data_IF_775857333025
#
_entry.id   IF_775857333025
#
_cell.length_a   1.000
_cell.length_b   1.000
_cell.length_c   1.000
_cell.angle_alpha   90.00
_cell.angle_beta   90.00
_cell.angle_gamma   90.00
#
_symmetry.space_group_name_H-M   'P 1'
#
loop_
_entity.id
_entity.type
_entity.pdbx_description
1 polymer ?
#
# COMPACT_ATOMS: atom_id res chain seq x y z
N UNK A 1 -57.28 -19.49 30.01
CA UNK A 1 -57.01 -20.22 29.01
C UNK A 1 -55.95 -19.10 28.03
N UNK A 2 -55.34 -17.94 28.73
CA UNK A 2 -54.17 -17.75 28.40
C UNK A 2 -52.78 -18.69 28.53
N UNK A 3 -53.31 -19.09 30.08
CA UNK A 3 -51.88 -19.70 31.01
C UNK A 3 -51.67 -20.91 29.86
N UNK A 4 -52.62 -21.90 29.73
CA UNK A 4 -52.18 -23.19 28.29
C UNK A 4 -51.48 -22.65 27.64
N UNK A 5 -51.28 -21.62 26.73
CA UNK A 5 -50.42 -21.23 25.56
C UNK A 5 -48.84 -20.93 25.63
N UNK A 6 -49.18 -20.38 27.32
CA UNK A 6 -47.48 -20.13 27.59
C UNK A 6 -46.59 -21.34 28.10
N UNK A 7 -47.39 -22.20 28.73
CA UNK A 7 -46.61 -23.50 29.01
C UNK A 7 -46.68 -24.54 27.78
N UNK A 8 -47.58 -24.66 26.81
CA UNK A 8 -46.99 -24.86 25.43
C UNK A 8 -46.11 -24.35 24.96
N UNK A 9 -45.88 -23.58 24.62
CA UNK A 9 -44.52 -22.30 24.31
C UNK A 9 -43.31 -22.45 24.73
N UNK A 10 -43.74 -22.65 26.29
CA UNK A 10 -42.23 -23.22 26.53
C UNK A 10 -41.71 -24.46 26.59
N UNK A 11 -42.99 -25.49 26.63
CA UNK A 11 -42.55 -26.93 26.19
C UNK A 11 -41.64 -27.19 24.41
N UNK A 12 -42.36 -26.36 23.94
CA UNK A 12 -41.83 -25.91 22.30
C UNK A 12 -40.38 -25.26 22.38
N UNK A 13 -40.04 -24.08 23.20
CA UNK A 13 -39.11 -23.97 23.52
C UNK A 13 -38.14 -24.56 24.11
N UNK A 14 -38.36 -25.70 25.04
CA UNK A 14 -37.49 -26.37 25.87
C UNK A 14 -36.68 -27.75 24.50
N UNK A 15 -37.79 -27.97 23.40
CA UNK A 15 -37.75 -28.90 22.67
C UNK A 15 -37.04 -28.15 21.82
N UNK A 16 -36.71 -26.66 21.46
CA UNK A 16 -35.97 -26.20 20.19
C UNK A 16 -36.49 -26.02 18.91
N UNK A 17 -38.26 -25.71 19.21
CA UNK A 17 -38.74 -26.04 18.07
C UNK A 17 -39.56 -24.40 17.51
N UNK A 18 -39.23 -23.24 18.40
CA UNK A 18 -40.25 -22.07 18.72
C UNK A 18 -39.48 -21.12 17.38
N UNK A 19 -40.49 -20.71 17.03
CA UNK A 19 -39.95 -19.55 16.08
C UNK A 19 -39.62 -17.61 16.98
N UNK A 20 -39.03 -17.05 16.03
CA UNK A 20 -38.47 -16.07 16.21
C UNK A 20 -39.91 -15.45 17.20
N UNK A 21 -41.01 -15.23 16.60
CA UNK A 21 -42.51 -14.19 17.21
C UNK A 21 -42.59 -15.10 18.84
N UNK A 22 -42.75 -16.77 18.73
CA UNK A 22 -42.96 -17.10 20.02
C UNK A 22 -41.86 -17.09 20.54
N UNK A 23 -40.50 -16.66 20.39
CA UNK A 23 -39.28 -16.37 21.50
C UNK A 23 -39.79 -15.11 22.42
N UNK A 24 -40.49 -14.46 21.37
CA UNK A 24 -40.63 -12.54 21.46
C UNK A 24 -41.86 -12.84 22.37
N UNK A 25 -42.65 -13.18 22.24
CA UNK A 25 -43.99 -13.54 22.82
C UNK A 25 -43.83 -13.76 24.71
N UNK A 26 -42.77 -15.45 24.75
CA UNK A 26 -42.09 -15.84 26.02
C UNK A 26 -41.60 -14.49 26.67
N UNK A 27 -40.54 -13.84 26.03
CA UNK A 27 -39.91 -12.71 26.36
C UNK A 27 -40.47 -11.89 26.82
N UNK A 28 -41.68 -11.36 26.22
CA UNK A 28 -42.46 -10.08 26.91
C UNK A 28 -43.52 -10.83 28.34
N UNK A 29 -44.29 -11.96 28.15
CA UNK A 29 -44.78 -12.79 29.54
C UNK A 29 -43.74 -12.64 30.83
N UNK A 30 -42.20 -13.38 30.04
CA UNK A 30 -41.65 -13.30 31.70
C UNK A 30 -41.06 -11.95 32.13
N UNK A 31 -41.40 -10.56 30.81
CA UNK A 31 -40.76 -9.34 31.97
C UNK A 31 -42.02 -8.43 32.20
N UNK A 32 -43.01 -9.09 32.85
CA UNK A 32 -44.14 -8.94 33.60
C UNK A 32 -43.76 -8.92 34.99
N UNK A 33 -44.18 -7.91 35.63
CA UNK A 33 -43.93 -8.01 37.24
C UNK A 33 -44.47 -9.54 38.14
N UNK A 34 -45.63 -9.34 37.43
CA UNK A 34 -46.61 -10.71 38.36
C UNK A 34 -46.51 -11.89 37.26
N UNK A 35 -45.98 -13.00 36.97
CA UNK A 35 -45.97 -14.33 36.65
C UNK A 35 -46.39 -15.43 37.29
N UNK A 36 -47.26 -16.64 36.49
CA UNK A 36 -47.38 -17.36 37.24
C UNK A 36 -46.38 -17.76 38.52
N UNK A 37 -46.75 -18.78 39.28
CA UNK A 37 -45.85 -19.16 40.86
C UNK A 37 -45.01 -20.40 40.05
N UNK A 38 -45.98 -21.17 39.53
CA UNK A 38 -45.22 -22.40 39.00
C UNK A 38 -44.45 -21.70 38.04
N UNK A 39 -44.38 -20.86 36.95
CA UNK A 39 -43.09 -20.22 36.03
C UNK A 39 -42.47 -19.67 36.37
N UNK A 40 -42.76 -19.03 37.88
CA UNK A 40 -41.42 -18.45 37.90
C UNK A 40 -39.88 -18.31 37.91
N UNK A 41 -39.56 -19.93 37.66
CA UNK A 41 -38.43 -20.47 38.04
C UNK A 41 -37.83 -19.73 36.72
N UNK A 42 -38.30 -19.63 35.35
CA UNK A 42 -38.21 -19.05 34.15
C UNK A 42 -37.67 -17.90 33.97
N UNK A 43 -38.44 -16.84 34.83
CA UNK A 43 -37.99 -15.81 34.96
C UNK A 43 -36.77 -15.16 34.29
N UNK A 44 -35.59 -16.03 35.25
CA UNK A 44 -34.21 -15.37 35.36
C UNK A 44 -33.51 -15.70 33.95
N UNK A 45 -34.16 -16.58 32.86
CA UNK A 45 -33.68 -17.17 31.65
C UNK A 45 -34.03 -15.83 30.52
N UNK A 46 -35.16 -15.14 30.67
CA UNK A 46 -36.09 -14.39 29.87
C UNK A 46 -35.34 -12.75 30.08
N UNK A 47 -35.13 -12.59 31.44
CA UNK A 47 -34.92 -11.54 32.25
C UNK A 47 -33.23 -10.71 32.31
N UNK A 48 -32.28 -11.74 32.01
CA UNK A 48 -30.77 -11.85 32.25
C UNK A 48 -30.37 -10.83 30.52
N UNK A 49 -30.83 -10.70 29.44
CA UNK A 49 -30.29 -10.34 28.51
C UNK A 49 -31.15 -8.59 28.71
N UNK A 50 -31.84 -8.45 29.54
CA UNK A 50 -32.15 -7.17 29.79
C UNK A 50 -31.29 -6.21 30.11
N UNK A 51 -30.64 -7.05 31.31
CA UNK A 51 -29.71 -5.54 32.27
C UNK A 51 -28.35 -5.35 31.27
N UNK A 52 -27.97 -6.66 31.21
CA UNK A 52 -26.90 -6.80 30.18
C UNK A 52 -26.90 -5.71 28.31
N UNK A 53 -28.05 -5.83 27.88
CA UNK A 53 -28.12 -4.85 27.15
C UNK A 53 -28.15 -3.64 27.31
N UNK A 54 -27.66 -2.96 28.21
CA UNK A 54 -27.15 -1.13 28.50
C UNK A 54 -25.62 -1.49 28.30
N UNK A 55 -24.99 -2.29 28.86
CA UNK A 55 -23.51 -2.37 28.42
C UNK A 55 -22.87 -2.20 26.82
N UNK A 56 -22.87 -1.08 26.55
CA UNK A 56 -22.34 -0.60 24.71
C UNK A 56 -20.79 -0.64 25.20
N UNK A 57 -20.62 -0.97 24.18
CA UNK A 57 -18.98 -0.57 24.01
C UNK A 57 -18.34 0.46 23.40
N UNK A 58 -18.66 2.11 24.68
CA UNK A 58 -18.27 3.17 24.15
C UNK A 58 -17.09 3.65 23.51
N UNK A 59 -16.33 2.57 24.23
CA UNK A 59 -14.57 2.89 23.74
C UNK A 59 -14.95 3.38 22.17
N UNK A 60 -13.98 4.49 21.78
CA UNK A 60 -13.64 4.90 20.26
C UNK A 60 -12.57 3.72 19.81
N UNK A 61 -12.84 2.87 19.04
CA UNK A 61 -11.79 2.23 18.59
C UNK A 61 -10.86 3.11 17.20
N UNK A 62 -9.77 2.88 17.39
CA UNK A 62 -8.95 3.87 16.45
C UNK A 62 -8.67 2.87 15.07
N UNK A 63 -10.14 2.93 14.42
CA UNK A 63 -9.77 2.13 13.03
C UNK A 63 -9.35 3.08 12.41
N UNK A 64 -8.09 2.67 11.72
CA UNK A 64 -7.57 2.76 10.42
C UNK A 64 -8.41 2.70 8.77
N UNK A 65 -8.86 3.28 8.95
CA UNK A 65 -9.91 3.46 7.73
C UNK A 65 -8.91 3.31 6.65
N UNK A 66 -9.02 2.14 5.45
CA UNK A 66 -7.59 2.15 4.31
C UNK A 66 -8.46 3.09 3.55
N UNK A 67 -7.49 4.09 3.03
CA UNK A 67 -7.56 5.39 1.91
C UNK A 67 -8.51 4.20 0.80
N UNK A 68 -9.67 4.68 0.30
CA UNK A 68 -10.45 4.17 -0.86
C UNK A 68 -9.64 5.42 -1.84
N UNK A 69 -9.26 4.50 -3.05
CA UNK A 69 -9.04 5.37 -3.91
C UNK A 69 -10.17 5.47 -5.33
N UNK A 70 -10.57 6.51 -5.36
CA UNK A 70 -11.83 7.22 -6.15
C UNK A 70 -11.44 6.54 -7.56
N UNK A 71 -11.19 5.65 -7.97
CA UNK A 71 -10.76 4.91 -9.36
C UNK A 71 -11.45 5.67 -10.65
N UNK A 72 -13.12 5.98 -9.91
CA UNK A 72 -14.08 6.68 -11.27
C UNK A 72 -13.05 8.18 -12.01
N UNK A 73 -12.21 9.08 -11.09
CA UNK A 73 -11.40 9.99 -11.63
C UNK A 73 -10.34 9.46 -12.41
N UNK A 74 -10.34 8.47 -12.45
CA UNK A 74 -8.95 8.25 -13.85
C UNK A 74 -9.46 7.77 -14.59
N UNK A 75 -11.19 7.52 -14.88
CA UNK A 75 -11.93 7.29 -16.32
C UNK A 75 -12.00 9.03 -16.95
N UNK A 76 -12.52 9.49 -16.08
CA UNK A 76 -12.58 11.25 -16.02
C UNK A 76 -11.10 12.12 -16.77
N UNK A 77 -10.09 11.21 -15.84
CA UNK A 77 -8.89 12.32 -16.27
C UNK A 77 -8.14 11.50 -17.49
N UNK A 78 -8.59 10.07 -17.84
CA UNK A 78 -8.28 9.45 -19.14
C UNK A 78 -9.25 10.26 -20.81
N UNK A 79 -10.34 10.58 -20.52
CA UNK A 79 -11.23 11.08 -21.36
C UNK A 79 -10.46 12.86 -21.62
N UNK A 80 -9.77 13.41 -20.68
CA UNK A 80 -9.53 14.81 -20.49
C UNK A 80 -8.06 14.94 -21.13
N UNK A 81 -7.14 13.91 -20.85
CA UNK A 81 -6.13 13.83 -21.45
C UNK A 81 -6.37 13.37 -22.97
N UNK A 82 -7.05 12.68 -23.37
CA UNK A 82 -7.19 12.04 -25.19
C UNK A 82 -7.95 13.60 -25.52
N UNK A 83 -8.74 14.21 -24.95
CA UNK A 83 -9.43 15.28 -25.74
C UNK A 83 -8.73 16.51 -25.96
N UNK A 84 -7.65 16.74 -24.64
CA UNK A 84 -6.56 17.72 -24.42
C UNK A 84 -5.49 17.40 -25.92
N UNK A 85 -4.98 15.62 -25.98
CA UNK A 85 -3.87 15.47 -26.67
C UNK A 85 -4.67 15.34 -28.14
N UNK A 86 -6.03 15.58 -28.41
CA UNK A 86 -6.10 15.73 -29.52
C UNK A 86 -6.68 17.33 -29.87
N UNK A 87 -6.87 18.01 -29.42
CA UNK A 87 -6.98 19.55 -29.39
C UNK A 87 -6.36 20.16 -29.53
N UNK A 88 -5.03 19.52 -28.81
CA UNK A 88 -3.90 20.18 -29.14
C UNK A 88 -2.88 19.33 -30.21
N UNK A 89 -3.34 18.52 -30.79
CA UNK A 89 -2.78 18.18 -31.95
C UNK A 89 -2.57 18.93 -32.86
N UNK A 90 -2.01 19.80 -32.91
CA UNK A 90 -1.16 20.59 -34.21
C UNK A 90 -1.00 19.50 -35.23
N UNK A 91 -1.31 20.03 -36.63
CA UNK A 91 -0.57 19.38 -37.54
C UNK A 91 0.55 19.31 -37.53
N UNK A 92 1.28 18.14 -36.78
CA UNK A 92 2.81 17.85 -37.30
C UNK A 92 2.92 17.16 -38.27
N UNK A 93 2.30 17.90 -39.49
CA UNK A 93 2.70 17.57 -40.47
C UNK A 93 3.89 18.55 -41.06
N UNK A 94 4.97 18.54 -40.94
CA UNK A 94 6.07 19.48 -41.57
C UNK A 94 7.34 19.29 -41.14
N UNK A 95 7.80 18.38 -40.06
CA UNK A 95 8.47 18.40 -39.54
C UNK A 95 9.64 16.98 -38.75
N UNK A 96 8.30 15.78 -39.58
CA UNK A 96 8.99 14.73 -38.62
C UNK A 96 8.63 13.49 -40.13
N UNK A 97 9.04 14.32 -41.03
CA UNK A 97 9.32 13.47 -42.49
C UNK A 97 10.54 13.60 -43.42
N UNK A 98 11.16 14.67 -42.81
CA UNK A 98 12.43 15.07 -43.70
C UNK A 98 13.73 14.65 -43.18
N UNK A 99 13.56 14.12 -41.64
CA UNK A 99 14.42 13.54 -40.91
C UNK A 99 14.69 12.19 -40.37
N UNK A 100 13.50 11.76 -40.74
CA UNK A 100 13.52 10.31 -40.25
C UNK A 100 13.85 8.82 -40.93
N UNK A 101 15.00 9.43 -42.08
CA UNK A 101 15.68 8.49 -42.95
C UNK A 101 17.38 8.71 -43.05
N UNK A 102 17.27 9.64 -41.58
CA UNK A 102 19.27 9.63 -41.39
C UNK A 102 19.79 9.82 -42.70
N UNK A 103 19.79 10.92 -43.35
CA UNK A 103 20.07 11.89 -43.99
C UNK A 103 19.57 13.02 -44.29
N UNK A 104 20.90 14.27 -43.96
CA UNK A 104 20.37 15.34 -44.18
C UNK A 104 20.83 16.05 -46.20
N UNK A 105 19.79 16.96 -46.35
CA UNK A 105 19.92 16.79 -47.69
C UNK A 105 21.47 18.05 -47.75
N UNK A 106 21.21 19.05 -46.48
CA UNK A 106 22.13 20.23 -46.95
C UNK A 106 23.36 19.96 -45.63
N UNK A 107 24.72 19.78 -46.21
CA UNK A 107 25.69 19.48 -45.43
C UNK A 107 26.04 19.82 -44.22
N UNK A 108 25.60 21.36 -43.84
CA UNK A 108 25.60 22.50 -43.04
C UNK A 108 24.86 21.78 -42.02
N UNK A 109 23.82 21.19 -42.01
CA UNK A 109 22.91 20.78 -41.49
C UNK A 109 23.55 19.65 -40.79
N UNK A 110 24.05 18.07 -41.41
CA UNK A 110 24.76 17.11 -41.14
C UNK A 110 25.31 17.42 -40.28
N UNK A 111 26.66 18.30 -40.43
CA UNK A 111 27.55 18.72 -39.58
C UNK A 111 27.37 19.56 -38.35
N UNK A 112 25.73 19.77 -38.05
CA UNK A 112 25.58 20.89 -36.83
C UNK A 112 25.26 19.96 -36.31
N UNK A 113 24.45 19.06 -36.68
CA UNK A 113 23.92 17.64 -35.52
C UNK A 113 24.79 16.74 -35.34
N UNK A 114 26.04 16.22 -36.22
CA UNK A 114 26.89 15.57 -35.54
C UNK A 114 27.86 16.42 -34.70
N UNK A 115 28.23 17.64 -34.89
CA UNK A 115 28.54 18.51 -33.41
C UNK A 115 27.78 18.36 -32.22
N UNK A 116 26.46 18.39 -32.75
CA UNK A 116 25.68 18.05 -31.28
C UNK A 116 26.05 16.77 -30.52
N UNK A 117 25.95 15.76 -31.63
CA UNK A 117 25.99 14.84 -31.17
C UNK A 117 26.92 14.37 -30.05
N UNK A 118 28.45 14.37 -30.53
CA UNK A 118 29.76 14.88 -30.17
C UNK A 118 29.75 15.53 -28.99
N UNK A 119 28.85 16.37 -28.70
CA UNK A 119 29.08 17.35 -27.63
C UNK A 119 28.23 16.90 -26.44
N UNK A 120 27.34 16.57 -26.74
CA UNK A 120 26.68 15.42 -25.84
C UNK A 120 27.65 14.12 -25.25
N UNK A 121 27.69 13.34 -26.24
CA UNK A 121 29.12 12.22 -26.06
C UNK A 121 30.11 12.84 -25.56
N UNK A 122 30.59 13.79 -26.10
CA UNK A 122 31.53 14.07 -24.92
C UNK A 122 31.82 15.03 -23.29
N UNK A 123 30.14 15.45 -22.82
CA UNK A 123 29.98 15.40 -21.66
C UNK A 123 29.74 14.27 -21.07
N UNK A 124 29.00 13.40 -21.48
CA UNK A 124 28.91 12.24 -20.95
C UNK A 124 29.82 11.43 -20.34
N UNK A 125 30.70 12.01 -21.23
CA UNK A 125 32.54 10.95 -21.04
C UNK A 125 32.97 12.10 -20.50
N UNK A 126 32.89 12.60 -20.03
CA UNK A 126 33.63 13.99 -18.71
C UNK A 126 33.22 13.53 -17.58
N UNK A 127 31.39 13.37 -17.72
CA UNK A 127 31.01 13.05 -16.65
C UNK A 127 31.71 11.77 -16.19
N UNK A 128 31.75 10.57 -17.09
CA UNK A 128 32.31 9.43 -16.82
C UNK A 128 33.40 9.68 -15.97
N UNK A 129 34.60 10.11 -16.72
CA UNK A 129 35.95 10.51 -16.39
C UNK A 129 36.12 10.74 -14.80
N UNK A 130 34.63 11.89 -14.53
CA UNK A 130 34.84 12.72 -13.58
C UNK A 130 34.71 11.50 -12.28
N UNK A 131 33.95 10.70 -12.92
CA UNK A 131 32.91 9.74 -11.81
C UNK A 131 34.36 8.42 -11.30
N UNK A 132 35.08 8.58 -11.92
CA UNK A 132 36.20 7.63 -11.80
C UNK A 132 37.33 8.08 -10.82
N UNK A 133 37.41 9.55 -10.91
CA UNK A 133 38.49 10.23 -9.81
C UNK A 133 38.89 9.62 -8.68
N UNK A 134 38.24 8.31 -7.93
CA UNK A 134 38.68 7.37 -6.98
C UNK A 134 39.69 6.33 -7.35
N UNK A 135 39.87 6.14 -8.40
CA UNK A 135 41.01 5.34 -8.84
C UNK A 135 42.64 6.09 -8.73
N UNK A 136 42.52 7.35 -8.56
CA UNK A 136 43.50 8.10 -8.23
C UNK A 136 44.13 7.87 -6.82
N UNK A 137 42.91 7.86 -5.88
CA UNK A 137 43.16 7.72 -4.53
C UNK A 137 43.06 6.34 -4.40
N UNK A 138 43.18 5.47 -4.47
CA UNK A 138 43.39 3.58 -5.05
C UNK A 138 44.67 4.08 -5.34
N UNK A 139 44.87 4.44 -6.32
CA UNK A 139 46.60 3.81 -6.52
C UNK A 139 47.59 4.62 -5.17
N UNK A 140 47.14 5.72 -5.39
CA UNK A 140 48.11 6.21 -3.73
C UNK A 140 47.91 5.54 -2.74
N UNK A 141 46.70 4.97 -2.37
CA UNK A 141 46.76 4.08 -1.71
C UNK A 141 47.45 2.88 -1.43
N UNK A 142 47.64 1.74 -2.72
CA UNK A 142 48.29 1.09 -3.36
C UNK A 142 49.77 1.05 -3.38
N UNK A 143 50.18 2.10 -3.52
CA UNK A 143 51.52 3.21 -3.19
C UNK A 143 52.16 2.43 -1.98
N UNK A 144 51.26 3.61 -1.03
CA UNK A 144 51.76 3.18 0.61
C UNK A 144 51.68 1.99 1.10
N UNK A 145 51.05 0.91 0.40
CA UNK A 145 51.13 -0.35 1.09
C UNK A 145 52.85 -1.02 0.22
N UNK A 146 52.42 -0.50 -0.74
CA UNK A 146 54.42 -0.76 -0.72
C UNK A 146 55.08 -0.51 -0.15
N UNK A 147 55.36 0.69 -0.01
CA UNK A 147 56.32 1.31 1.18
C UNK A 147 56.34 0.67 2.75
N UNK A 148 54.73 0.11 2.92
CA UNK A 148 54.61 -0.50 4.57
C UNK A 148 55.12 -2.12 4.26
N UNK A 149 55.02 -2.49 3.08
CA UNK A 149 55.64 -3.77 3.06
C UNK A 149 57.29 -3.81 2.73
N UNK A 150 57.73 -2.70 2.19
CA UNK A 150 59.22 -2.75 2.28
C UNK A 150 59.69 -2.67 3.72
N UNK A 151 58.32 -1.37 4.33
CA UNK A 151 59.62 -0.76 6.02
C UNK A 151 59.45 -2.58 6.89
N UNK A 152 58.43 -3.32 6.71
CA UNK A 152 57.64 -4.69 7.37
C UNK A 152 58.70 -5.37 7.17
N UNK A 153 59.38 -5.85 5.56
CA UNK A 153 60.77 -6.62 5.35
C UNK A 153 61.96 -6.71 6.15
N UNK A 154 61.82 -4.72 5.74
CA UNK A 154 63.14 -4.29 6.34
C UNK A 154 63.21 -4.26 7.96
N UNK A 155 61.70 -4.65 8.99
CA UNK A 155 61.92 -4.54 10.78
C UNK A 155 61.90 -6.16 10.47
N UNK A 156 61.32 -7.04 9.91
CA UNK A 156 61.85 -8.77 9.88
C UNK A 156 63.17 -8.98 9.98
N UNK A 157 64.23 -8.24 9.12
CA UNK A 157 65.40 -8.78 9.35
C UNK A 157 66.34 -7.82 10.32
N UNK A 158 65.74 -7.10 10.59
CA UNK A 158 66.40 -6.46 11.97
C UNK A 158 65.60 -7.33 13.16
N UNK A 159 64.93 -7.83 13.20
CA UNK A 159 63.62 -7.84 14.42
C UNK A 159 63.52 -9.55 14.60
N UNK A 160 64.40 -10.07 13.56
CA UNK A 160 64.57 -11.80 13.47
C UNK A 160 64.79 -12.58 14.82
N UNK A 161 63.78 -12.97 15.32
CA UNK A 161 64.11 -13.59 16.77
C UNK A 161 64.19 -14.90 16.12
N UNK A 162 65.34 -15.06 16.36
CA UNK A 162 65.90 -16.86 17.06
C UNK A 162 64.70 -18.04 17.55
#
# INVERSE_FOLDING_TARGET
MVLNNIEKLLEKYENGETSLHEEQQLKNYFLQETVAPHLEMYKPMFTYFQVNKQEQFTKDLPLKTKKVFNYKWIAVAAVAVLTLGYYFKEPAVSSYEEYAYGTYDNPEDALNEVTKQLAMISNHFNKGVSTVNYLDEVNKGTETLGYLNEMENATSIIFKKQ
#
